data_IF_780811023412
#
_entry.id   IF_780811023412
#
_cell.length_a   1.000
_cell.length_b   1.000
_cell.length_c   1.000
_cell.angle_alpha   90.00
_cell.angle_beta   90.00
_cell.angle_gamma   90.00
#
_symmetry.space_group_name_H-M   'P 1'
#
loop_
_entity.id
_entity.type
_entity.pdbx_description
1 polymer ?
#
# COMPACT_ATOMS: atom_id res chain seq x y z
N UNK A 1 7.53 -8.10 -7.77
CA UNK A 1 6.68 -6.85 -7.05
C UNK A 1 7.09 -6.58 -5.33
N UNK A 2 7.42 -5.73 -4.71
CA UNK A 2 8.07 -5.38 -3.91
C UNK A 2 6.82 -6.37 -2.44
N UNK A 3 7.03 -6.09 -1.37
CA UNK A 3 6.54 -6.79 -0.13
C UNK A 3 6.70 -5.43 0.82
N UNK A 4 5.35 -5.00 1.24
CA UNK A 4 4.88 -4.61 2.71
C UNK A 4 4.88 -5.08 3.82
N UNK A 5 5.47 -4.82 5.00
CA UNK A 5 4.65 -5.75 6.36
C UNK A 5 4.99 -4.70 7.47
N UNK A 6 3.86 -4.34 8.65
CA UNK A 6 4.28 -3.53 9.35
C UNK A 6 2.89 -4.06 10.72
N UNK A 7 3.17 -3.14 11.84
CA UNK A 7 2.33 -3.05 12.92
C UNK A 7 2.12 -2.02 13.83
N UNK A 8 1.32 -1.64 14.34
CA UNK A 8 1.50 -0.23 15.50
C UNK A 8 2.24 -0.71 16.96
N UNK A 9 3.51 -1.33 16.71
CA UNK A 9 3.66 -1.56 17.91
C UNK A 9 5.35 -1.87 17.45
N UNK A 10 5.89 -1.49 18.84
CA UNK A 10 7.17 -2.44 18.32
C UNK A 10 8.20 -3.77 18.80
N UNK A 11 8.32 -4.07 16.89
CA UNK A 11 8.77 -5.45 17.68
C UNK A 11 9.86 -5.79 16.12
N UNK A 12 11.10 -5.38 16.30
CA UNK A 12 12.05 -5.56 15.65
C UNK A 12 12.05 -6.87 15.31
N UNK A 13 12.16 -7.97 16.04
CA UNK A 13 12.25 -9.45 15.78
C UNK A 13 11.23 -10.08 14.48
N UNK A 14 10.04 -9.75 15.17
CA UNK A 14 8.65 -10.08 14.36
C UNK A 14 8.47 -9.57 13.15
N UNK A 15 8.97 -8.42 13.00
CA UNK A 15 9.31 -7.34 11.37
C UNK A 15 10.01 -8.25 10.65
N UNK A 16 10.85 -8.65 11.24
CA UNK A 16 12.64 -9.28 10.22
C UNK A 16 11.84 -10.83 9.94
N UNK A 17 11.01 -11.53 11.02
CA UNK A 17 10.58 -12.47 10.42
C UNK A 17 9.43 -12.39 9.71
N UNK A 18 8.74 -11.60 9.68
CA UNK A 18 7.54 -10.97 8.52
C UNK A 18 8.29 -10.86 7.07
N UNK A 19 9.21 -10.09 6.96
CA UNK A 19 9.91 -9.61 5.97
C UNK A 19 10.99 -10.79 5.23
N UNK A 20 11.05 -11.41 6.74
CA UNK A 20 11.62 -12.90 5.73
C UNK A 20 10.57 -13.55 4.61
N UNK A 21 9.55 -14.35 5.07
CA UNK A 21 8.05 -14.48 4.32
C UNK A 21 7.95 -13.62 3.27
N UNK A 22 8.00 -12.48 3.08
CA UNK A 22 8.18 -11.90 1.81
C UNK A 22 9.59 -11.42 0.86
N UNK A 23 10.46 -12.15 0.98
CA UNK A 23 11.79 -11.84 0.51
C UNK A 23 11.58 -12.10 -0.77
N UNK A 24 10.85 -13.72 -1.41
CA UNK A 24 10.93 -13.71 -2.65
C UNK A 24 9.80 -12.80 -3.57
N UNK A 25 9.03 -11.94 -2.71
CA UNK A 25 8.50 -10.38 -3.34
C UNK A 25 9.87 -9.05 -4.52
N UNK A 26 10.72 -9.06 -3.01
CA UNK A 26 11.46 -8.21 -3.61
C UNK A 26 13.25 -8.39 -3.09
N UNK A 27 13.95 -9.33 -4.05
CA UNK A 27 15.01 -9.57 -3.62
C UNK A 27 16.23 -8.42 -3.43
N UNK A 28 15.93 -7.12 -4.20
CA UNK A 28 17.23 -6.13 -4.69
C UNK A 28 17.22 -5.34 -3.29
N UNK A 29 16.29 -5.26 -2.13
CA UNK A 29 16.87 -4.66 -0.80
C UNK A 29 15.85 -4.84 0.29
N UNK A 30 16.07 -4.54 0.81
CA UNK A 30 15.34 -4.56 2.91
C UNK A 30 15.58 -3.60 3.54
N UNK A 31 14.30 -2.63 4.11
CA UNK A 31 14.30 -1.55 4.90
C UNK A 31 13.16 -2.04 6.09
N UNK A 32 13.53 -1.09 7.02
CA UNK A 32 12.84 -0.93 8.51
C UNK A 32 13.30 0.01 9.33
N UNK A 33 11.47 0.32 9.66
CA UNK A 33 11.66 1.26 10.14
C UNK A 33 11.07 1.06 11.69
N UNK A 34 11.57 1.19 12.96
CA UNK A 34 11.21 0.85 14.29
C UNK A 34 10.66 2.00 15.39
N UNK A 35 10.13 2.13 15.81
CA UNK A 35 9.69 3.12 17.21
C UNK A 35 9.09 2.44 17.93
N UNK A 36 8.82 3.16 19.32
CA UNK A 36 7.71 2.45 20.38
C UNK A 36 6.42 2.53 19.83
N UNK A 37 5.93 2.89 19.29
CA UNK A 37 4.98 2.63 18.09
C UNK A 37 4.11 2.16 16.71
N UNK A 38 5.29 1.83 16.19
CA UNK A 38 5.24 1.33 14.83
C UNK A 38 6.53 0.40 14.37
N UNK A 39 6.24 -0.27 13.67
CA UNK A 39 7.39 -1.09 13.08
C UNK A 39 6.58 -1.20 11.50
N UNK A 40 7.31 -0.78 10.50
CA UNK A 40 6.70 -0.68 9.16
C UNK A 40 8.58 -1.86 8.62
N UNK A 41 8.10 -2.52 7.29
CA UNK A 41 8.89 -3.03 6.56
C UNK A 41 8.95 -3.04 4.79
N UNK A 42 9.96 -3.13 4.46
CA UNK A 42 9.70 -3.57 2.47
C UNK A 42 11.01 -4.30 2.33
N UNK A 43 10.22 -5.01 1.23
CA UNK A 43 11.31 -5.74 -0.10
C UNK A 43 10.85 -5.12 -0.74
N UNK A 44 11.86 -5.31 -1.65
CA UNK A 44 12.40 -4.36 -2.87
C UNK A 44 12.38 -5.49 -3.94
N UNK A 45 11.71 -4.73 -5.04
CA UNK A 45 12.34 -4.62 -6.56
C UNK A 45 11.96 -3.34 -6.59
N UNK A 46 13.29 -3.24 -7.53
CA UNK A 46 13.95 -2.46 -8.18
C UNK A 46 13.54 -1.98 -9.50
N UNK A 47 12.25 -1.20 -9.81
CA UNK A 47 12.04 -0.74 -10.89
C UNK A 47 11.62 0.57 -11.87
N UNK A 48 11.39 1.45 -10.71
CA UNK A 48 11.84 2.88 -11.02
C UNK A 48 12.82 3.39 -10.27
N UNK A 49 13.86 4.02 -10.57
CA UNK A 49 14.92 4.59 -9.32
C UNK A 49 15.53 3.62 -8.79
N UNK A 50 16.39 2.86 -9.69
CA UNK A 50 17.62 1.77 -9.07
C UNK A 50 18.42 2.18 -7.99
N UNK A 51 19.29 3.57 -7.35
CA UNK A 51 19.74 3.48 -6.28
C UNK A 51 19.29 2.70 -5.19
N UNK A 52 20.41 3.12 -4.42
CA UNK A 52 20.28 3.16 -3.00
C UNK A 52 19.50 3.97 -2.19
N UNK A 53 18.86 5.30 -2.60
CA UNK A 53 18.07 5.97 -2.08
C UNK A 53 16.76 5.97 -1.98
N UNK A 54 16.50 5.21 -3.22
CA UNK A 54 15.56 4.68 -3.12
C UNK A 54 14.96 3.52 -2.03
N UNK A 55 15.80 3.03 -1.72
CA UNK A 55 15.66 2.03 -0.46
C UNK A 55 14.45 2.07 0.38
N UNK A 56 13.13 1.84 0.63
CA UNK A 56 11.86 1.92 1.46
C UNK A 56 11.90 1.33 2.99
N UNK A 57 11.74 2.03 4.01
CA UNK A 57 10.80 3.28 4.27
C UNK A 57 11.88 4.38 3.92
N UNK A 58 10.45 5.09 3.16
CA UNK A 58 11.39 6.78 2.70
C UNK A 58 10.26 7.95 3.49
N UNK A 59 10.57 8.89 3.74
CA UNK A 59 10.65 10.13 4.67
C UNK A 59 10.41 11.43 3.48
N UNK A 60 9.72 12.15 4.46
CA UNK A 60 9.54 13.97 3.77
C UNK A 60 10.41 14.22 5.01
N UNK A 61 10.47 15.96 4.25
CA UNK A 61 11.94 16.49 4.23
C UNK A 61 12.26 16.42 6.23
N UNK A 62 11.20 16.71 7.00
CA UNK A 62 11.35 16.73 8.40
C UNK A 62 11.08 15.42 9.10
N UNK A 63 11.17 14.09 8.28
CA UNK A 63 11.23 12.97 9.02
C UNK A 63 10.09 12.51 9.96
N UNK A 64 8.68 13.30 9.73
CA UNK A 64 7.10 13.23 9.97
C UNK A 64 6.61 12.17 9.57
N UNK A 65 6.79 12.13 8.55
CA UNK A 65 6.08 11.25 7.41
C UNK A 65 6.92 10.07 7.08
N UNK A 66 6.22 8.85 7.46
CA UNK A 66 7.02 7.94 6.80
C UNK A 66 6.44 6.51 6.30
N UNK A 67 6.75 5.83 4.52
CA UNK A 67 6.03 5.36 3.62
C UNK A 67 6.94 4.07 3.59
N UNK A 68 5.66 2.78 3.57
CA UNK A 68 6.52 1.88 2.85
C UNK A 68 5.01 1.86 1.45
N UNK A 69 5.86 0.85 0.25
CA UNK A 69 4.53 1.27 -0.45
C UNK A 69 5.16 -0.32 -1.62
N UNK A 70 4.33 -1.09 -1.69
CA UNK A 70 4.43 -1.99 -2.98
C UNK A 70 3.52 -1.42 -4.46
N UNK A 71 4.10 -1.45 -5.14
CA UNK A 71 3.17 -0.39 -5.99
C UNK A 71 4.01 0.23 -7.22
N UNK A 72 3.28 1.29 -8.32
CA UNK A 72 3.54 2.28 -9.44
C UNK A 72 2.82 3.39 -8.88
N UNK A 73 3.24 4.52 -9.12
CA UNK A 73 2.85 5.76 -9.36
C UNK A 73 2.54 6.68 -10.96
N UNK A 74 1.79 6.06 -11.56
CA UNK A 74 2.16 6.53 -13.09
C UNK A 74 2.17 7.88 -13.36
N UNK A 75 1.74 8.74 -12.76
CA UNK A 75 1.77 10.11 -12.73
C UNK A 75 2.62 10.97 -12.05
N UNK A 76 3.17 9.92 -11.26
CA UNK A 76 4.21 10.60 -10.40
C UNK A 76 5.18 11.68 -11.14
N UNK A 77 5.51 11.58 -12.01
CA UNK A 77 6.17 12.90 -12.74
C UNK A 77 5.43 14.21 -12.57
N UNK A 78 4.02 14.55 -13.16
CA UNK A 78 2.99 15.60 -13.28
C UNK A 78 2.83 15.87 -11.60
N UNK A 79 2.59 15.48 -10.44
CA UNK A 79 3.02 15.39 -9.28
C UNK A 79 4.14 16.00 -8.87
N UNK A 80 4.62 15.50 -8.86
CA UNK A 80 6.54 15.83 -8.82
C UNK A 80 6.48 17.23 -8.96
N UNK A 81 6.12 17.83 -10.67
CA UNK A 81 6.72 19.13 -11.05
C UNK A 81 5.49 19.73 -10.23
N UNK A 82 4.24 19.64 -9.81
CA UNK A 82 3.46 20.75 -8.99
C UNK A 82 4.08 20.88 -7.73
N UNK A 83 4.23 19.54 -6.67
CA UNK A 83 5.01 19.51 -5.73
C UNK A 83 6.31 20.69 -5.30
N UNK A 84 7.19 20.33 -6.27
CA UNK A 84 8.33 21.18 -6.33
C UNK A 84 7.86 22.75 -6.80
N UNK A 85 7.12 23.02 -7.57
CA UNK A 85 6.81 24.52 -7.81
C UNK A 85 6.08 25.09 -6.24
N UNK A 86 5.60 24.45 -5.32
CA UNK A 86 4.62 24.47 -4.34
C UNK A 86 6.15 24.38 -2.86
N UNK A 87 7.45 24.20 -3.20
CA UNK A 87 8.64 24.07 -2.28
C UNK A 87 8.99 22.82 -1.57
N UNK A 88 8.12 21.84 -2.34
CA UNK A 88 8.99 20.69 -1.49
C UNK A 88 10.12 19.95 -2.51
N UNK A 89 10.94 19.74 -1.22
CA UNK A 89 12.35 19.00 -1.87
C UNK A 89 12.34 17.20 -2.07
N UNK A 90 12.77 16.81 -2.82
CA UNK A 90 12.63 15.62 -3.31
C UNK A 90 14.76 15.35 -3.33
N UNK A 91 13.93 14.02 -2.37
CA UNK A 91 15.50 13.44 -2.42
C UNK A 91 16.16 12.12 -3.21
N UNK A 92 15.30 11.48 -3.58
CA UNK A 92 15.49 10.19 -4.53
C UNK A 92 14.29 10.54 -5.90
N UNK A 93 14.37 9.72 -6.98
CA UNK A 93 13.88 9.71 -8.45
C UNK A 93 12.88 8.69 -8.10
N UNK A 94 12.50 8.14 -7.16
CA UNK A 94 11.30 7.32 -6.76
C UNK A 94 9.54 7.94 -6.95
N UNK A 95 9.17 7.33 -7.67
CA UNK A 95 7.84 7.24 -7.75
C UNK A 95 6.56 7.22 -6.24
N UNK A 96 7.48 6.58 -5.54
CA UNK A 96 6.83 6.57 -3.99
C UNK A 96 7.09 7.75 -3.39
N UNK A 97 7.91 8.29 -3.32
CA UNK A 97 8.11 9.67 -2.50
C UNK A 97 7.33 10.95 -3.00
N UNK A 98 6.36 10.87 -4.00
CA UNK A 98 5.25 11.55 -4.17
C UNK A 98 4.11 11.72 -3.10
N UNK A 99 3.91 10.47 -2.91
CA UNK A 99 2.59 10.01 -1.92
C UNK A 99 2.83 11.14 -0.40
N UNK A 100 4.30 11.32 -0.22
CA UNK A 100 4.78 11.83 1.52
C UNK A 100 4.28 13.00 0.90
N UNK A 101 4.79 14.25 0.03
CA UNK A 101 4.62 15.55 -0.40
C UNK A 101 3.32 15.56 -0.81
N UNK A 102 2.10 14.77 -1.25
CA UNK A 102 0.80 14.55 -1.83
C UNK A 102 0.15 14.90 -0.22
N UNK A 103 0.58 14.42 0.67
CA UNK A 103 -0.14 13.94 1.87
C UNK A 103 -0.08 15.20 2.85
N UNK A 104 0.92 15.85 2.97
CA UNK A 104 1.46 17.01 3.34
C UNK A 104 0.55 18.27 2.69
N UNK A 105 0.85 18.25 1.44
CA UNK A 105 -0.71 19.23 1.05
C UNK A 105 -2.04 18.94 1.15
N UNK A 106 -2.57 18.02 1.13
CA UNK A 106 -3.91 17.32 1.09
C UNK A 106 -4.57 16.49 2.10
N UNK A 107 -3.57 15.71 2.78
CA UNK A 107 -4.02 14.93 3.29
C UNK A 107 -4.28 13.77 2.76
N UNK A 108 -5.52 13.11 3.39
CA UNK A 108 -6.47 11.74 2.90
C UNK A 108 -6.97 12.30 1.72
N UNK A 109 -6.71 13.77 0.97
CA UNK A 109 -7.68 13.97 -0.10
C UNK A 109 -6.12 13.63 -1.62
N UNK A 110 -5.48 13.35 -0.58
CA UNK A 110 -4.05 12.98 -1.83
C UNK A 110 -4.57 11.83 -2.72
N UNK A 111 -4.67 10.79 -1.75
CA UNK A 111 -5.34 9.38 -2.03
C UNK A 111 -6.12 9.33 -3.50
N UNK A 112 -6.88 10.55 -4.08
CA UNK A 112 -7.83 10.66 -4.91
C UNK A 112 -6.96 10.53 -6.25
N UNK A 113 -5.81 11.59 -5.74
CA UNK A 113 -5.10 12.14 -6.59
C UNK A 113 -4.14 11.38 -7.55
N UNK A 114 -3.96 10.51 -6.60
CA UNK A 114 -3.00 9.39 -7.46
C UNK A 114 -3.25 7.98 -8.27
N UNK A 115 -2.52 8.17 -8.93
CA UNK A 115 -2.93 7.21 -10.44
C UNK A 115 -1.67 5.73 -10.72
N UNK A 116 -1.95 4.52 -10.53
CA UNK A 116 -1.30 3.53 -10.62
C UNK A 116 -2.31 2.36 -9.86
N UNK A 117 -1.25 1.70 -9.32
CA UNK A 117 -1.53 0.08 -8.87
C UNK A 117 -0.37 0.05 -7.65
N UNK A 118 -1.35 0.19 -6.04
CA UNK A 118 -0.48 0.63 -5.05
C UNK A 118 -1.15 -0.28 -3.59
N UNK A 119 -0.05 -0.76 -2.83
CA UNK A 119 -0.65 -0.54 -1.69
C UNK A 119 0.53 -0.17 -0.81
N UNK A 120 0.19 0.85 -0.02
CA UNK A 120 1.03 1.35 0.80
C UNK A 120 0.67 1.47 2.40
N UNK A 121 1.57 1.76 3.48
CA UNK A 121 1.73 2.07 4.91
C UNK A 121 2.38 3.31 4.76
N UNK A 122 0.88 4.27 4.96
CA UNK A 122 1.98 6.10 5.66
C UNK A 122 1.66 6.17 7.17
N UNK A 123 2.57 6.05 7.79
CA UNK A 123 2.65 6.40 9.25
C UNK A 123 2.99 8.53 9.45
N UNK A 124 2.31 9.22 10.11
CA UNK A 124 2.29 10.36 10.75
C UNK A 124 2.97 10.32 12.42
N UNK A 125 4.27 10.15 12.26
CA UNK A 125 4.78 10.27 13.67
C UNK A 125 4.82 10.87 14.80
N UNK A 126 4.07 12.86 14.32
CA UNK A 126 3.64 13.20 15.20
C UNK A 126 2.10 13.14 16.18
N UNK A 127 1.49 12.42 14.92
CA UNK A 127 0.07 12.48 15.48
C UNK A 127 -0.12 10.98 15.44
N UNK A 128 0.87 9.87 15.05
CA UNK A 128 0.60 8.44 15.55
C UNK A 128 -0.56 7.81 14.87
N UNK A 129 -0.98 8.63 13.83
CA UNK A 129 -1.71 7.88 12.37
C UNK A 129 -1.05 7.06 12.06
N UNK A 130 -1.67 5.83 11.21
CA UNK A 130 -1.46 4.85 10.13
C UNK A 130 -2.88 4.79 9.64
N UNK A 131 -2.00 4.84 7.94
CA UNK A 131 -2.93 4.93 6.71
C UNK A 131 -2.51 3.55 6.26
N UNK A 132 -3.36 2.48 5.83
CA UNK A 132 -3.29 1.67 5.25
C UNK A 132 -3.82 1.76 3.73
N UNK A 133 -3.41 1.92 2.79
CA UNK A 133 -4.25 2.52 1.78
C UNK A 133 -4.19 1.14 0.43
N UNK A 134 -5.25 1.53 -0.05
CA UNK A 134 -5.12 0.21 -1.64
C UNK A 134 -5.56 1.05 -2.51
N UNK A 135 -4.93 0.54 -3.87
CA UNK A 135 -5.43 1.35 -5.36
C UNK A 135 -7.08 1.46 -5.66
N UNK A 136 -7.50 2.08 -6.62
CA UNK A 136 -8.62 2.10 -7.08
C UNK A 136 -9.25 0.56 -7.21
N UNK A 137 -8.63 -0.74 -7.82
CA UNK A 137 -9.24 -1.91 -8.48
C UNK A 137 -8.72 -2.70 -7.21
N UNK A 138 -7.66 -2.27 -6.19
CA UNK A 138 -6.58 -3.46 -5.36
C UNK A 138 -5.50 -4.28 -6.09
N UNK A 139 -5.36 -3.83 -7.02
CA UNK A 139 -4.33 -4.31 -7.53
C UNK A 139 -3.44 -5.22 -7.38
N UNK A 140 -3.01 -4.23 -6.36
CA UNK A 140 -1.82 -4.53 -5.00
C UNK A 140 -2.54 -4.90 -4.06
N UNK A 141 -2.88 -5.87 -3.03
CA UNK A 141 -2.95 -6.47 -2.57
C UNK A 141 -2.14 -5.93 -0.85
N UNK A 142 -3.21 -5.49 -0.08
CA UNK A 142 -2.87 -5.53 1.53
C UNK A 142 -4.15 -6.02 2.19
N UNK A 143 -3.37 -7.31 3.24
CA UNK A 143 -3.73 -7.81 3.98
C UNK A 143 -3.63 -7.38 5.59
N UNK A 144 -4.83 -7.39 6.36
CA UNK A 144 -4.49 -7.23 7.73
C UNK A 144 -5.27 -7.91 8.86
N UNK A 145 -5.22 -7.72 9.84
CA UNK A 145 -5.77 -8.28 10.99
C UNK A 145 -5.78 -6.85 12.40
N UNK A 146 -7.00 -7.27 12.46
CA UNK A 146 -7.09 -6.41 14.16
C UNK A 146 -7.30 -7.37 15.17
N UNK A 147 -6.37 -6.81 16.48
CA UNK A 147 -6.37 -7.77 16.96
C UNK A 147 -6.53 -6.37 18.55
N UNK A 148 -8.07 -6.66 19.12
CA UNK A 148 -8.23 -5.13 20.28
C UNK A 148 -7.67 -3.92 19.45
N UNK A 149 -7.17 -3.13 20.05
CA UNK A 149 -6.61 -2.09 19.55
C UNK A 149 -6.05 -1.94 18.10
N UNK A 150 -4.97 -2.87 17.86
CA UNK A 150 -3.25 -3.66 17.46
C UNK A 150 -4.08 -3.81 16.16
N UNK A 151 -3.22 -3.30 14.99
CA UNK A 151 -3.35 -3.79 13.59
C UNK A 151 -1.86 -4.08 13.16
N UNK A 152 -1.92 -5.38 12.65
CA UNK A 152 -1.21 -6.01 12.01
C UNK A 152 -1.22 -5.96 10.43
N UNK A 153 -0.42 -5.54 9.46
CA UNK A 153 -0.66 -5.99 7.97
C UNK A 153 0.61 -5.96 7.51
N UNK A 154 0.23 -7.32 5.92
CA UNK A 154 0.89 -7.83 4.66
C UNK A 154 0.71 -7.40 3.92
N UNK A 155 1.41 -7.31 2.82
CA UNK A 155 1.49 -7.54 0.91
C UNK A 155 0.80 -9.13 1.27
N UNK A 156 1.04 -10.13 1.90
CA UNK A 156 0.53 -11.60 1.92
C UNK A 156 0.84 -12.20 3.14
N UNK A 157 -0.81 -12.88 3.29
CA UNK A 157 -1.14 -13.42 4.27
C UNK A 157 -0.20 -14.05 4.75
N UNK A 158 0.73 -14.96 4.82
CA UNK A 158 1.73 -15.73 5.48
C UNK A 158 2.48 -14.82 6.38
N UNK A 159 2.93 -14.03 5.89
CA UNK A 159 3.89 -12.74 6.98
C UNK A 159 2.78 -12.33 8.20
N UNK A 160 1.67 -12.26 8.07
CA UNK A 160 0.82 -11.69 8.93
C UNK A 160 0.96 -13.64 9.99
N UNK A 161 0.78 -13.82 9.68
CA UNK A 161 0.66 -15.53 10.13
C UNK A 161 1.80 -15.83 10.58
N UNK A 162 3.11 -15.41 10.53
CA UNK A 162 4.11 -15.28 11.54
C UNK A 162 3.98 -15.01 13.28
N UNK A 163 2.91 -14.35 13.47
CA UNK A 163 2.45 -13.71 14.59
C UNK A 163 1.74 -15.00 15.03
N UNK A 164 2.31 -15.91 15.22
CA UNK A 164 1.28 -17.42 15.20
C UNK A 164 1.08 -17.65 16.93
N UNK A 165 1.68 -16.94 17.96
CA UNK A 165 0.91 -16.51 19.07
C UNK A 165 0.22 -16.39 19.66
N UNK A 166 -0.59 -14.99 18.39
CA UNK A 166 -2.03 -14.44 18.57
C UNK A 166 -2.72 -14.60 17.21
N UNK A 167 -2.11 -14.76 16.59
CA UNK A 167 -3.10 -15.09 15.07
C UNK A 167 -3.29 -16.38 14.65
N UNK A 168 -3.84 -17.38 15.18
CA UNK A 168 -4.37 -18.52 14.93
C UNK A 168 -4.12 -18.90 13.41
N UNK A 169 -3.79 -20.40 12.51
CA UNK A 169 -4.01 -20.42 11.31
C UNK A 169 -5.14 -20.97 11.14
N UNK A 170 -6.32 -20.45 11.68
CA UNK A 170 -7.37 -20.93 11.86
C UNK A 170 -8.50 -20.82 9.88
N UNK A 171 -8.82 -22.09 9.55
CA UNK A 171 -9.56 -21.96 8.07
C UNK A 171 -10.71 -21.92 7.79
N UNK A 172 -10.91 -20.27 7.14
CA UNK A 172 -12.37 -20.29 6.86
C UNK A 172 -12.91 -20.56 5.80
N UNK A 173 -13.42 -22.10 5.97
CA UNK A 173 -14.38 -22.68 5.62
C UNK A 173 -15.41 -22.39 3.90
N UNK A 174 -15.98 -21.20 4.29
CA UNK A 174 -16.87 -20.21 3.57
C UNK A 174 -16.13 -19.78 2.24
N UNK A 175 -14.86 -19.32 2.97
CA UNK A 175 -14.16 -18.11 1.90
C UNK A 175 -13.38 -19.37 0.70
N UNK A 176 -12.96 -20.86 1.26
CA UNK A 176 -12.21 -22.09 0.96
C UNK A 176 -13.31 -22.66 -0.15
N UNK A 177 -14.44 -22.43 0.61
CA UNK A 177 -15.22 -23.49 -0.56
C UNK A 177 -15.84 -22.52 -1.92
N UNK A 178 -16.26 -20.88 -1.30
CA UNK A 178 -16.77 -20.14 -2.99
C UNK A 178 -15.26 -20.39 -3.86
N UNK A 179 -13.96 -19.94 -2.57
CA UNK A 179 -12.60 -20.34 -4.16
C UNK A 179 -12.70 -21.63 -4.75
N UNK A 180 -13.00 -22.71 -4.37
CA UNK A 180 -13.34 -24.10 -5.11
C UNK A 180 -14.24 -23.65 -6.45
N UNK A 181 -15.44 -23.26 -6.06
CA UNK A 181 -16.76 -23.12 -6.38
C UNK A 181 -16.61 -21.98 -7.82
N UNK A 182 -16.11 -20.70 -7.73
CA UNK A 182 -16.05 -19.88 -8.51
C UNK A 182 -14.77 -19.34 -8.99
N UNK A 183 -13.44 -20.03 -8.99
CA UNK A 183 -12.46 -19.58 -8.57
C UNK A 183 -12.07 -18.67 -7.29
N UNK A 184 -12.78 -17.35 -7.49
CA UNK A 184 -12.33 -16.72 -6.48
C UNK A 184 -13.11 -16.39 -5.71
N UNK A 185 -12.46 -15.58 -4.49
CA UNK A 185 -13.47 -15.06 -3.10
C UNK A 185 -13.80 -13.60 -3.69
N UNK A 186 -15.03 -13.75 -3.65
CA UNK A 186 -15.77 -12.04 -3.51
C UNK A 186 -16.50 -10.97 -2.68
N UNK A 187 -15.52 -11.34 -1.49
CA UNK A 187 -15.76 -11.02 -0.44
C UNK A 187 -14.04 -10.51 0.13
N UNK A 188 -14.40 -9.62 1.35
CA UNK A 188 -12.83 -9.04 1.60
C UNK A 188 -12.33 -10.03 3.40
N UNK A 189 -12.69 -11.84 3.00
CA UNK A 189 -12.27 -12.28 3.88
C UNK A 189 -11.33 -13.25 3.05
N UNK A 190 -10.20 -13.66 4.06
CA UNK A 190 -9.16 -14.60 3.43
C UNK A 190 -9.73 -16.27 3.82
N UNK A 191 -8.58 -17.27 3.16
CA UNK A 191 -9.03 -18.43 3.86
C UNK A 191 -8.41 -18.64 5.49
N UNK A 192 -7.79 -17.58 5.90
CA UNK A 192 -7.78 -17.20 7.52
C UNK A 192 -9.17 -16.51 8.24
N UNK A 193 -9.56 -17.42 9.15
CA UNK A 193 -10.48 -16.64 9.90
C UNK A 193 -10.48 -15.06 10.03
N UNK A 194 -8.82 -14.85 10.80
CA UNK A 194 -8.65 -13.65 11.60
C UNK A 194 -7.87 -12.58 10.33
N UNK A 195 -7.82 -13.01 8.83
CA UNK A 195 -6.79 -11.87 8.22
C UNK A 195 -8.12 -11.81 7.00
N UNK A 196 -7.87 -10.50 6.47
CA UNK A 196 -8.72 -9.73 5.98
C UNK A 196 -8.10 -8.97 4.85
N UNK A 197 -8.17 -8.97 3.37
CA UNK A 197 -8.37 -8.17 2.09
C UNK A 197 -8.71 -6.87 2.56
N UNK A 198 -8.36 -5.89 1.88
CA UNK A 198 -8.37 -4.60 1.62
C UNK A 198 -9.03 -4.28 0.47
N UNK A 199 -10.18 -3.89 0.58
CA UNK A 199 -10.88 -3.98 -0.91
C UNK A 199 -10.35 -2.42 -1.51
N UNK A 200 -11.20 -2.30 -2.86
CA UNK A 200 -10.78 -1.71 -3.79
C UNK A 200 -10.91 -0.26 -3.40
N UNK A 201 -10.04 0.86 -3.69
CA UNK A 201 -10.49 2.32 -3.48
C UNK A 201 -10.70 2.56 -1.51
N UNK A 202 -9.95 2.06 -0.73
CA UNK A 202 -10.37 1.78 0.44
C UNK A 202 -9.31 2.25 0.80
N UNK A 203 -8.90 2.64 2.21
CA UNK A 203 -7.90 2.92 3.36
C UNK A 203 -8.66 2.62 5.26
N UNK A 204 -7.53 1.96 5.53
CA UNK A 204 -7.29 2.12 7.28
C UNK A 204 -7.22 3.01 7.90
N UNK A 205 -7.90 3.12 8.31
CA UNK A 205 -7.27 4.51 9.11
C UNK A 205 -7.00 4.01 10.69
N UNK A 206 -5.48 3.73 11.11
CA UNK A 206 -5.50 3.90 12.90
C UNK A 206 -4.76 5.27 13.56
N UNK A 207 -5.66 5.28 14.19
CA UNK A 207 -5.32 6.50 15.86
C UNK A 207 -5.33 5.73 16.94
N UNK A 208 -4.38 6.24 17.77
CA UNK A 208 -4.25 6.02 19.40
C UNK A 208 -5.99 5.48 19.56
N UNK A 209 -6.75 5.53 19.21
CA UNK A 209 -8.46 5.62 19.82
C UNK A 209 -8.85 4.32 19.03
N UNK A 210 -8.56 4.44 17.47
CA UNK A 210 -9.49 3.75 16.73
C UNK A 210 -8.70 3.29 16.06
N UNK A 211 -9.47 2.26 15.16
CA UNK A 211 -9.02 1.95 13.65
C UNK A 211 -10.90 1.93 12.85
N UNK A 212 -10.30 2.32 11.56
CA UNK A 212 -11.60 2.76 10.69
C UNK A 212 -11.36 2.90 9.21
N UNK A 213 -12.66 2.09 8.93
CA UNK A 213 -12.60 1.62 6.99
C UNK A 213 -13.37 2.55 6.68
N UNK A 214 -12.22 3.25 5.63
CA UNK A 214 -12.84 4.65 4.98
C UNK A 214 -12.81 3.76 3.30
N UNK A 215 -13.46 4.49 2.56
CA UNK A 215 -13.56 4.34 0.57
C UNK A 215 -13.20 5.79 0.29
N UNK A 216 -12.29 6.11 -0.03
CA UNK A 216 -12.02 7.12 -0.95
C UNK A 216 -11.77 6.94 -2.35
N UNK A 217 -12.13 5.84 -3.03
CA UNK A 217 -13.06 6.00 -4.25
C UNK A 217 -14.07 5.28 -4.60
N UNK A 218 -15.61 5.76 -5.67
CA UNK A 218 -16.28 4.89 -6.05
C UNK A 218 -16.53 5.13 -7.24
N UNK A 219 -16.50 4.13 -8.20
CA UNK A 219 -16.67 4.01 -9.65
C UNK A 219 -18.52 4.44 -9.53
N UNK A 220 -18.55 5.29 -10.25
CA UNK A 220 -20.14 6.13 -10.84
C UNK A 220 -20.25 5.60 -12.03
N UNK A 221 -21.53 5.03 -12.13
CA UNK A 221 -21.75 4.18 -13.67
C UNK A 221 -22.58 5.53 -14.38
N UNK A 222 -21.65 6.12 -15.49
CA UNK A 222 -21.79 7.37 -15.84
C UNK A 222 -22.35 7.55 -17.14
N UNK A 223 -24.15 8.26 -17.42
CA UNK A 223 -24.32 7.32 -18.85
C UNK A 223 -24.02 7.66 -20.14
N UNK A 224 -22.89 7.90 -20.19
CA UNK A 224 -22.29 8.74 -21.40
C UNK A 224 -22.15 7.41 -22.42
N UNK A 225 -22.37 7.47 -24.20
CA UNK A 225 -22.21 6.71 -25.28
C UNK A 225 -20.80 7.33 -25.28
N UNK A 226 -19.85 6.16 -25.86
CA UNK A 226 -18.71 6.58 -26.33
C UNK A 226 -18.72 5.82 -27.64
N UNK A 227 -18.01 6.95 -28.67
CA UNK A 227 -17.55 6.64 -29.71
C UNK A 227 -16.52 5.51 -29.76
N UNK A 228 -16.23 4.42 -31.34
CA UNK A 228 -15.35 3.66 -30.98
C UNK A 228 -13.53 4.82 -30.89
N UNK A 229 -13.65 5.65 -31.51
CA UNK A 229 -12.59 6.37 -32.19
C UNK A 229 -12.20 6.60 -29.88
N UNK A 230 -13.32 7.25 -29.57
CA UNK A 230 -13.05 7.55 -27.86
C UNK A 230 -12.68 6.72 -26.95
N UNK A 231 -12.97 5.38 -27.59
CA UNK A 231 -12.55 4.08 -26.62
C UNK A 231 -10.83 3.66 -26.93
N UNK A 232 -11.08 3.98 -28.31
CA UNK A 232 -9.15 3.47 -28.82
C UNK A 232 -8.46 4.93 -27.85
N UNK A 233 -8.41 5.90 -28.23
CA UNK A 233 -7.56 6.96 -27.39
C UNK A 233 -7.84 6.74 -25.97
N UNK A 234 -8.54 6.33 -25.40
CA UNK A 234 -8.84 6.21 -23.52
C UNK A 234 -7.67 4.66 -23.81
N UNK A 235 -7.75 3.42 -24.15
CA UNK A 235 -7.08 2.93 -23.92
C UNK A 235 -5.64 2.87 -24.29
N UNK A 236 -5.65 3.63 -25.11
CA UNK A 236 -3.91 4.03 -25.75
C UNK A 236 -3.14 4.66 -24.46
N UNK A 237 -4.32 5.89 -24.17
CA UNK A 237 -3.57 6.98 -23.24
C UNK A 237 -3.01 5.74 -21.56
N UNK A 238 -4.10 4.92 -21.81
CA UNK A 238 -3.98 4.06 -20.78
C UNK A 238 -2.58 3.44 -20.66
N UNK A 239 -2.77 2.93 -22.00
CA UNK A 239 -1.59 1.93 -22.11
C UNK A 239 0.22 2.59 -21.55
N UNK A 240 -0.48 4.06 -22.70
CA UNK A 240 1.29 4.68 -22.36
C UNK A 240 1.46 5.00 -21.72
N UNK A 241 0.39 5.48 -19.92
CA UNK A 241 0.69 5.59 -18.83
C UNK A 241 1.38 4.73 -18.33
N UNK A 242 1.17 3.60 -18.36
CA UNK A 242 1.48 2.66 -17.58
C UNK A 242 2.93 1.57 -17.88
N UNK A 243 3.59 2.63 -19.26
CA UNK A 243 4.88 1.75 -19.49
C UNK A 243 5.97 2.63 -19.12
N UNK A 244 6.23 3.00 -18.23
CA UNK A 244 6.75 3.55 -17.35
C UNK A 244 7.58 2.30 -16.16
N UNK A 245 9.12 2.48 -16.41
CA UNK A 245 10.21 1.62 -15.98
C UNK A 245 11.90 2.46 -16.35
N UNK A 246 12.75 1.91 -15.53
CA UNK A 246 13.91 1.76 -15.25
C UNK A 246 14.56 0.86 -15.46
N UNK A 247 13.92 -0.46 -15.91
CA UNK A 247 14.53 -1.49 -16.60
C UNK A 247 13.94 -1.98 -17.96
#
# INVERSE_FOLDING_TARGET
MCGIAGFNWSDKNLLRVMLEALAHRGPDGEGMYCDPNMSLGHRRLAVIDLSIAANQPLFNEDGSLIIVCNGEIYNHKELRDQLISKGHTFYTHSDTEVILHLFEEYHIKSFELLRGMFAFALYNKKTEDLFLVVDHLAIKNAYYSIIGNNLIFASECKAILKYDSIIKKERNEDVVKNIITYGYNPSSDTPFKHIKSLGPGTFLYKSKQKIKLHRYCQFKKQGTKYSKRKLYSLIDNAVRKTIIADV
#
